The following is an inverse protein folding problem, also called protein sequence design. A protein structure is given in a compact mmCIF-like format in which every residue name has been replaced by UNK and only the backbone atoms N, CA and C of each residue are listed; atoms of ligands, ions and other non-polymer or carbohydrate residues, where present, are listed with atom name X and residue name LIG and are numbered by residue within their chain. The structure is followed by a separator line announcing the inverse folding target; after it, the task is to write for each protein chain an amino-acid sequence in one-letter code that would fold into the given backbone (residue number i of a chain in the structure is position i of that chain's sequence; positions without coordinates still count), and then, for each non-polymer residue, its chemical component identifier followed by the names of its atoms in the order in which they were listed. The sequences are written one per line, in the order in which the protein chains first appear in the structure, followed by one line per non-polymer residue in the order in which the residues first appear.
data_IF_374412062399
#
_entry.id   IF_374412062399
#
_cell.length_a   1.000
_cell.length_b   1.000
_cell.length_c   1.000
_cell.angle_alpha   90.00
_cell.angle_beta   90.00
_cell.angle_gamma   90.00
#
_symmetry.space_group_name_H-M   'P 1'
#
loop_
_entity.id
_entity.type
_entity.pdbx_description
1 polymer ?
#
# COMPACT_ATOMS: atom_id res chain seq x y z
N UNK A 1 -5.01 13.23 -5.24
CA UNK A 1 -4.52 12.09 -4.10
C UNK A 1 -3.84 11.06 -4.85
N UNK A 2 -3.11 10.57 -3.64
CA UNK A 2 -2.38 9.02 -3.63
C UNK A 2 -3.20 8.07 -3.21
N UNK A 3 -3.02 7.04 -4.21
CA UNK A 3 -3.84 5.56 -3.63
C UNK A 3 -2.97 4.70 -3.94
N UNK A 4 -3.37 3.57 -3.51
CA UNK A 4 -3.02 1.67 -3.13
C UNK A 4 -3.84 1.05 -3.08
N UNK A 5 -4.41 0.04 -4.07
CA UNK A 5 -5.12 -0.95 -3.74
C UNK A 5 -4.69 -2.19 -3.37
N UNK A 6 -5.02 -2.73 -2.14
CA UNK A 6 -4.07 -4.04 -1.88
C UNK A 6 -4.17 -5.00 -2.38
N UNK A 7 -5.42 -4.77 -3.23
CA UNK A 7 -5.49 -6.17 -4.36
C UNK A 7 -4.83 -5.90 -5.86
N UNK A 8 -4.36 -5.03 -6.25
CA UNK A 8 -3.45 -4.34 -7.03
C UNK A 8 -1.79 -5.02 -6.53
N UNK A 9 -1.83 -5.29 -5.17
CA UNK A 9 -0.55 -6.19 -5.18
C UNK A 9 -0.73 -7.34 -4.54
N UNK A 10 -1.73 -7.95 -5.06
CA UNK A 10 -1.49 -9.33 -5.07
C UNK A 10 -2.48 -9.82 -3.64
N UNK A 11 -2.77 -8.87 -3.16
CA UNK A 11 -3.99 -10.05 -1.91
C UNK A 11 -4.89 -9.75 -2.03
N UNK A 12 -5.22 -10.79 -1.20
CA UNK A 12 -7.43 -11.01 -1.46
C UNK A 12 -7.55 -10.24 -0.33
N UNK A 13 -7.59 -8.72 -0.77
CA UNK A 13 -7.90 -7.64 0.46
C UNK A 13 -8.69 -6.70 -1.02
N UNK A 14 -9.63 -5.92 -0.25
CA UNK A 14 -10.45 -4.98 -0.94
C UNK A 14 -10.06 -3.16 -0.14
N UNK A 15 -8.88 -3.36 0.51
CA UNK A 15 -8.49 -2.02 1.42
C UNK A 15 -8.12 -1.10 0.59
N UNK A 16 -8.31 -0.22 0.35
CA UNK A 16 -7.98 0.97 -0.41
C UNK A 16 -7.34 1.82 0.62
N UNK A 17 -6.19 2.31 0.49
CA UNK A 17 -5.50 3.58 1.31
C UNK A 17 -5.15 4.55 0.59
N UNK A 18 -4.95 5.79 0.92
CA UNK A 18 -5.22 7.25 0.05
C UNK A 18 -4.58 7.99 1.01
N UNK A 19 -3.52 8.87 0.53
CA UNK A 19 -3.06 9.73 1.07
C UNK A 19 -2.22 11.10 0.46
N UNK A 20 -1.88 12.21 0.86
CA UNK A 20 -1.03 13.50 -0.13
C UNK A 20 0.22 12.45 -1.00
N UNK A 21 0.60 12.10 -0.01
CA UNK A 21 2.09 11.57 -0.22
C UNK A 21 3.03 9.74 -0.38
N UNK A 22 3.17 9.31 -1.17
CA UNK A 22 3.81 8.05 -1.54
C UNK A 22 4.38 7.04 -0.15
N UNK A 23 4.74 8.08 0.39
CA UNK A 23 5.69 7.73 2.19
C UNK A 23 4.20 7.29 2.85
N UNK A 24 3.30 8.49 2.79
CA UNK A 24 1.96 8.36 4.11
C UNK A 24 1.41 6.94 3.22
N UNK A 25 1.54 6.54 2.12
CA UNK A 25 0.51 5.94 1.80
C UNK A 25 1.37 4.14 2.07
N UNK A 26 2.90 4.17 1.93
CA UNK A 26 3.44 3.11 2.06
C UNK A 26 3.60 2.88 4.13
N UNK A 27 3.53 3.95 4.64
CA UNK A 27 3.34 3.90 6.14
C UNK A 27 2.34 3.61 6.57
N UNK A 28 0.60 3.72 5.95
CA UNK A 28 -0.51 2.96 6.30
C UNK A 28 -0.33 1.54 5.73
N UNK A 29 0.55 1.36 4.30
CA UNK A 29 0.55 -0.18 3.46
C UNK A 29 1.07 -0.83 4.59
N UNK A 30 1.96 -0.27 5.27
CA UNK A 30 2.80 -1.05 6.39
C UNK A 30 2.27 -2.11 7.48
N UNK A 31 1.51 -0.66 8.09
CA UNK A 31 0.30 -0.91 9.58
C UNK A 31 -0.67 -1.93 8.97
N UNK A 32 -1.47 -1.53 8.27
CA UNK A 32 -2.40 -2.61 7.44
C UNK A 32 -1.56 -3.89 6.94
N UNK A 33 -0.86 -4.05 6.16
CA UNK A 33 0.21 -5.54 6.03
C UNK A 33 0.35 -6.34 7.20
N UNK A 34 1.00 -5.62 8.30
CA UNK A 34 1.10 -6.55 9.60
C UNK A 34 0.14 -6.56 10.18
N UNK A 35 -1.17 -5.31 10.67
CA UNK A 35 -2.19 -5.95 11.00
C UNK A 35 -3.32 -6.69 11.18
N UNK A 36 -3.02 -6.72 9.64
CA UNK A 36 -4.39 -7.54 8.86
C UNK A 36 -3.80 -8.45 8.23
N UNK A 37 -2.94 -8.90 7.75
CA UNK A 37 -2.19 -10.18 7.22
C UNK A 37 -1.14 -10.27 7.82
N UNK A 38 -0.66 -9.96 8.81
CA UNK A 38 0.41 -10.44 9.86
C UNK A 38 1.83 -10.32 8.81
N UNK A 39 1.77 -9.42 7.62
CA UNK A 39 3.10 -9.48 6.54
C UNK A 39 3.58 -8.66 7.11
N UNK A 40 5.40 -8.46 7.08
CA UNK A 40 5.91 -7.32 7.46
C UNK A 40 6.52 -7.23 5.82
N UNK A 41 6.28 -5.74 5.84
CA UNK A 41 6.97 -4.66 4.43
C UNK A 41 7.72 -4.85 4.03
N UNK A 42 8.79 -5.54 3.13
CA UNK A 42 10.42 -5.85 3.47
C UNK A 42 10.46 -3.95 2.58
N UNK A 43 11.60 -3.91 2.25
CA UNK A 43 12.16 -2.57 1.45
C UNK A 43 11.77 -2.91 -0.11
N UNK A 44 11.87 -3.70 -0.73
CA UNK A 44 11.31 -4.58 -1.70
C UNK A 44 10.10 -4.66 -2.01
N UNK A 45 9.43 -5.10 -0.78
CA UNK A 45 7.85 -4.70 -1.14
C UNK A 45 7.13 -3.75 -0.96
N UNK A 46 7.91 -2.64 -0.38
CA UNK A 46 8.13 -1.43 -0.16
C UNK A 46 7.98 -0.97 -1.73
N UNK A 47 9.29 -0.79 -2.50
CA UNK A 47 9.14 -0.69 -3.52
C UNK A 47 8.38 -1.46 -4.92
N UNK A 48 8.00 -2.29 -4.41
CA UNK A 48 6.82 -2.71 -5.73
C UNK A 48 5.75 -2.15 -5.58
N UNK A 49 5.03 -2.10 -4.20
CA UNK A 49 3.97 -0.95 -3.65
C UNK A 49 4.07 0.01 -3.99
N UNK A 50 4.85 0.93 -4.29
CA UNK A 50 5.38 2.40 -4.73
C UNK A 50 5.10 2.24 -6.46
N UNK A 51 5.02 1.29 -7.34
CA UNK A 51 4.99 1.24 -8.58
C UNK A 51 3.55 1.05 -8.56
N UNK A 52 2.56 0.77 -7.79
CA UNK A 52 0.98 0.42 -8.06
C UNK A 52 0.47 1.64 -7.34
N UNK A 53 0.85 2.77 -6.73
CA UNK A 53 0.34 4.04 -5.92
C UNK A 53 -0.21 4.69 -7.45
N UNK A 54 -1.12 5.05 -7.47
CA UNK A 54 -1.79 5.76 -8.24
C UNK A 54 -1.84 7.45 -8.13
N UNK A 55 -2.12 7.86 -9.04
CA UNK A 55 -2.72 9.39 -8.61
C UNK A 55 -3.84 9.62 -9.60
N UNK A 56 -4.94 9.61 -8.07
CA UNK A 56 -6.65 10.11 -8.71
C UNK A 56 -6.37 11.94 -8.53
N UNK A 57 -6.69 12.35 -10.02
CA UNK A 57 -6.52 13.49 -10.81
C UNK A 57 -8.48 14.41 -9.93
#
# INVERSE_FOLDING_TARGET
MKTLNCRDAGFDCNAQIQAETEDEVLAQAADHASTVHGVLVTPELAEGLKTLIREEA
#
